data_IF_851014121658
#
_entry.id   IF_851014121658
#
_cell.length_a   1.000
_cell.length_b   1.000
_cell.length_c   1.000
_cell.angle_alpha   90.00
_cell.angle_beta   90.00
_cell.angle_gamma   90.00
#
_symmetry.space_group_name_H-M   'P 1'
#
loop_
_entity.id
_entity.type
_entity.pdbx_description
1 polymer ?
#
# COMPACT_ATOMS: atom_id res chain seq x y z
N UNK A 1 1.33 -8.20 -15.21
CA UNK A 1 1.85 -7.26 -14.82
C UNK A 1 2.24 -8.44 -13.45
N UNK A 2 3.10 -7.91 -12.55
CA UNK A 2 3.48 -8.90 -10.97
C UNK A 2 2.26 -8.48 -9.84
N UNK A 3 2.20 -7.37 -9.51
CA UNK A 3 1.19 -6.89 -8.53
C UNK A 3 -0.31 -7.70 -8.85
N UNK A 4 -0.88 -7.70 -10.25
CA UNK A 4 -2.26 -8.21 -10.45
C UNK A 4 -1.80 -10.19 -10.32
N UNK A 5 -1.19 -10.54 -10.30
CA UNK A 5 -0.67 -11.88 -10.18
C UNK A 5 -0.47 -12.07 -8.84
N UNK A 6 -0.08 -11.61 -7.86
CA UNK A 6 -0.03 -11.71 -6.47
C UNK A 6 -1.30 -11.50 -5.63
N UNK A 7 -1.88 -10.26 -6.26
CA UNK A 7 -2.92 -9.65 -5.02
C UNK A 7 -4.15 -10.92 -5.47
N UNK A 8 -3.98 -12.22 -6.22
CA UNK A 8 -4.81 -13.24 -6.45
C UNK A 8 -4.45 -14.35 -5.83
N UNK A 9 -3.09 -14.47 -5.25
CA UNK A 9 -2.58 -15.25 -4.46
C UNK A 9 -2.79 -15.23 -3.34
N UNK A 10 -3.45 -16.60 -2.81
CA UNK A 10 -4.25 -16.80 -0.93
C UNK A 10 -2.61 -16.58 -0.50
N UNK A 11 -1.80 -17.29 -0.62
CA UNK A 11 -0.85 -17.48 0.67
C UNK A 11 -0.05 -15.58 0.58
N UNK A 12 -0.33 -14.92 -0.17
CA UNK A 12 0.21 -13.34 -0.15
C UNK A 12 -0.58 -12.72 0.30
N UNK A 13 -1.89 -13.11 0.24
CA UNK A 13 -3.09 -12.51 0.96
C UNK A 13 -3.10 -12.46 2.33
N UNK A 14 -2.59 -14.26 2.90
CA UNK A 14 -2.88 -14.33 4.30
C UNK A 14 -1.41 -13.80 5.10
N UNK A 15 -0.53 -13.52 3.95
CA UNK A 15 0.38 -12.79 4.50
C UNK A 15 0.41 -11.16 4.99
N UNK A 16 0.16 -10.86 4.07
CA UNK A 16 -0.66 -9.20 4.36
C UNK A 16 -1.49 -8.70 5.34
N UNK A 17 -2.34 -9.65 5.68
CA UNK A 17 -3.16 -9.45 6.69
C UNK A 17 -2.38 -10.41 8.15
N UNK A 18 -1.80 -11.35 8.24
CA UNK A 18 -0.99 -11.15 9.22
C UNK A 18 -0.10 -10.05 9.58
N UNK A 19 0.83 -9.27 8.70
CA UNK A 19 1.44 -8.36 8.96
C UNK A 19 0.46 -7.13 9.60
N UNK A 20 -0.58 -6.72 9.07
CA UNK A 20 -1.58 -6.19 9.15
C UNK A 20 -2.03 -5.97 10.72
N UNK A 21 -2.71 -7.37 10.89
CA UNK A 21 -3.12 -7.59 12.42
C UNK A 21 -2.07 -7.84 13.52
N UNK A 22 -0.78 -7.96 12.87
CA UNK A 22 0.17 -7.64 14.11
C UNK A 22 1.37 -6.13 13.90
N UNK A 23 0.02 -5.58 13.28
CA UNK A 23 0.94 -4.16 13.31
C UNK A 23 2.30 -3.63 12.75
N UNK A 24 2.52 -4.86 11.74
CA UNK A 24 3.87 -4.57 11.36
C UNK A 24 3.63 -3.76 10.07
N UNK A 25 5.41 -3.02 9.49
CA UNK A 25 4.97 -2.15 8.33
C UNK A 25 4.72 -2.72 7.13
N UNK A 26 3.58 -2.31 6.27
CA UNK A 26 2.97 -2.17 5.09
C UNK A 26 3.44 -1.38 4.40
N UNK A 27 4.15 -1.56 3.13
CA UNK A 27 4.91 -0.41 2.34
C UNK A 27 4.34 -1.15 0.85
N UNK A 28 3.72 -0.38 0.03
CA UNK A 28 3.59 -0.35 -1.19
C UNK A 28 3.50 0.81 -1.68
N UNK A 29 4.70 0.56 -3.40
CA UNK A 29 4.67 1.66 -4.57
C UNK A 29 3.89 1.64 -5.43
N UNK A 30 3.49 2.49 -6.43
CA UNK A 30 3.30 2.50 -7.53
C UNK A 30 1.86 1.30 -7.55
N UNK A 31 1.91 0.67 -8.26
CA UNK A 31 0.68 -0.22 -8.58
C UNK A 31 1.07 -1.56 -7.07
N UNK A 32 1.97 -1.35 -6.40
CA UNK A 32 1.81 -2.49 -5.06
C UNK A 32 0.64 -2.20 -4.33
N UNK A 33 0.00 -1.03 -4.33
CA UNK A 33 -1.65 -0.75 -4.10
C UNK A 33 -2.89 -2.28 -3.59
N UNK A 34 -2.53 -2.58 -5.11
CA UNK A 34 -3.93 -3.98 -5.45
C UNK A 34 -3.22 -4.84 -4.33
N UNK A 35 -2.18 -5.11 -4.18
CA UNK A 35 -2.02 -6.26 -3.27
C UNK A 35 -2.69 -6.05 -1.55
N UNK A 36 -2.50 -5.06 -0.82
CA UNK A 36 -2.92 -4.43 0.33
C UNK A 36 -4.91 -3.59 -0.10
N UNK A 37 -5.00 -3.83 -0.84
CA UNK A 37 -6.61 -3.46 -1.69
C UNK A 37 -7.20 -4.47 -1.77
N UNK A 38 -7.01 -5.73 -2.26
CA UNK A 38 -7.13 -7.25 -2.30
C UNK A 38 -6.87 -7.97 -0.66
N UNK A 39 -6.27 -7.47 -0.13
CA UNK A 39 -6.43 -8.12 1.20
C UNK A 39 -7.06 -7.74 2.31
N UNK A 40 -8.03 -6.29 1.79
CA UNK A 40 -8.55 -5.48 2.87
C UNK A 40 -8.12 -4.85 3.70
N UNK A 41 -6.69 -4.47 3.62
CA UNK A 41 -5.99 -3.79 4.99
C UNK A 41 -6.02 -2.15 4.33
N UNK A 42 -6.70 -1.58 3.63
CA UNK A 42 -6.69 -0.22 2.97
C UNK A 42 -8.14 0.49 3.70
N UNK A 43 -8.91 -0.14 3.88
CA UNK A 43 -10.65 0.09 4.36
C UNK A 43 -9.97 1.55 5.72
N UNK A 44 -9.91 2.72 5.53
CA UNK A 44 -10.08 3.94 5.76
C UNK A 44 -8.37 4.21 6.50
N UNK A 45 -7.87 3.88 5.85
CA UNK A 45 -6.28 4.20 5.85
C UNK A 45 -6.16 5.48 4.98
N UNK A 46 -5.61 6.13 5.18
CA UNK A 46 -4.72 7.12 4.31
C UNK A 46 -3.53 6.47 4.06
N UNK A 47 -3.84 6.29 2.23
CA UNK A 47 -2.91 6.04 0.98
C UNK A 47 -2.69 7.00 -0.32
N UNK A 48 -1.71 6.84 -0.66
CA UNK A 48 -1.64 7.30 -2.17
C UNK A 48 -0.84 6.13 -2.95
N UNK A 49 -0.80 6.18 -4.16
CA UNK A 49 -0.20 5.02 -5.40
C UNK A 49 -0.71 5.34 -6.44
N UNK A 50 -0.33 4.94 -7.57
CA UNK A 50 0.03 5.38 -9.17
C UNK A 50 -1.82 5.80 -9.28
N UNK A 51 -1.43 7.08 -10.24
CA UNK A 51 -2.68 7.24 -10.99
C UNK A 51 -3.48 6.50 -11.42
N UNK A 52 -3.00 5.12 -12.05
CA UNK A 52 -3.78 3.88 -12.55
C UNK A 52 -4.51 3.33 -11.68
N UNK A 53 -4.34 3.17 -10.37
CA UNK A 53 -5.29 2.61 -9.49
C UNK A 53 -5.97 3.32 -8.44
N UNK A 54 -6.41 4.26 -8.43
CA UNK A 54 -6.25 5.69 -7.41
C UNK A 54 -7.75 5.13 -7.76
N UNK A 55 -8.73 5.05 -8.83
CA UNK A 55 -10.36 4.39 -8.17
C UNK A 55 -10.17 2.99 -7.81
N UNK A 56 -9.27 2.54 -7.63
CA UNK A 56 -9.42 0.94 -6.91
C UNK A 56 -8.70 1.13 -5.61
N UNK A 57 -8.18 1.77 -4.98
CA UNK A 57 -7.57 2.61 -3.76
C UNK A 57 -8.83 3.59 -3.10
N UNK A 58 -10.12 4.15 -3.51
CA UNK A 58 -11.10 4.56 -3.41
C UNK A 58 -11.74 3.37 -3.68
N UNK A 59 -12.32 3.04 -4.09
CA UNK A 59 -13.46 2.09 -4.12
C UNK A 59 -13.26 0.72 -3.12
N UNK A 60 -11.85 0.84 -3.05
CA UNK A 60 -11.42 -0.42 -1.38
C UNK A 60 -12.07 0.34 -0.12
N UNK A 61 -12.10 1.53 -0.51
CA UNK A 61 -12.19 2.39 1.04
C UNK A 61 -11.25 3.00 1.30
N UNK A 62 -10.20 2.97 1.06
CA UNK A 62 -9.15 4.15 1.30
C UNK A 62 -9.29 5.15 0.90
N UNK A 63 -8.49 6.13 1.68
CA UNK A 63 -8.92 7.71 1.87
C UNK A 63 -7.25 7.92 0.65
N UNK A 64 -7.16 8.34 -0.46
CA UNK A 64 -6.39 8.73 -1.24
C UNK A 64 -5.80 10.08 -1.41
N UNK A 65 -4.68 10.54 -1.16
CA UNK A 65 -4.09 11.13 -1.03
C UNK A 65 -3.00 11.38 -1.90
N UNK A 66 -2.89 12.45 -2.70
CA UNK A 66 -1.77 12.99 -4.06
C UNK A 66 -0.35 13.71 -3.28
N UNK A 67 0.20 12.87 -2.41
CA UNK A 67 1.19 12.93 -2.27
C UNK A 67 2.41 11.89 -2.47
N UNK A 68 3.56 12.69 -2.25
CA UNK A 68 4.76 12.46 -3.07
C UNK A 68 4.88 10.25 -1.80
N UNK A 69 4.96 10.58 -0.70
CA UNK A 69 4.72 9.70 0.66
C UNK A 69 3.18 10.26 1.26
N UNK A 70 2.94 8.51 1.66
CA UNK A 70 1.75 8.85 2.47
C UNK A 70 2.24 7.78 4.18
N UNK A 71 1.78 8.08 5.19
CA UNK A 71 2.12 7.51 6.09
C UNK A 71 1.06 7.33 7.37
N UNK A 72 0.42 6.04 7.17
CA UNK A 72 -0.75 6.42 8.40
C UNK A 72 -0.83 4.55 9.01
N UNK A 73 -0.27 4.99 10.64
CA UNK A 73 0.28 3.79 11.36
C UNK A 73 1.62 3.36 10.84
N UNK A 74 1.34 1.85 10.69
CA UNK A 74 2.11 1.36 9.99
C UNK A 74 2.17 0.81 8.65
N UNK A 75 1.14 1.58 7.72
CA UNK A 75 1.35 1.57 6.21
C UNK A 75 2.33 2.93 6.18
N UNK A 76 3.19 2.54 4.54
CA UNK A 76 3.91 3.53 3.96
C UNK A 76 3.27 3.21 2.30
N UNK A 77 2.99 4.57 1.72
CA UNK A 77 3.03 4.56 0.58
C UNK A 77 3.15 5.33 -0.55
N UNK A 78 3.43 4.80 -1.81
CA UNK A 78 4.25 6.18 -2.87
C UNK A 78 3.64 5.74 -4.05
N UNK A 79 3.64 7.24 -4.99
CA UNK A 79 3.16 6.96 -6.23
C UNK A 79 3.59 6.31 -7.24
N UNK A 80 4.97 6.74 -7.12
CA UNK A 80 5.79 6.06 -8.54
C UNK A 80 6.94 6.15 -8.12
N UNK A 81 8.48 5.86 -9.30
CA UNK A 81 10.16 5.55 -8.78
C UNK A 81 10.47 6.91 -8.21
N UNK A 82 10.02 8.18 -8.42
CA UNK A 82 10.90 9.51 -8.50
C UNK A 82 10.60 9.83 -6.78
N UNK A 83 9.71 9.19 -6.36
CA UNK A 83 8.94 9.33 -4.74
C UNK A 83 10.03 8.42 -4.24
N UNK A 84 10.57 7.45 -4.70
CA UNK A 84 11.48 6.22 -3.81
C UNK A 84 12.40 7.32 -2.55
N UNK A 85 13.10 8.06 -2.60
CA UNK A 85 13.77 8.90 -1.76
C UNK A 85 12.86 8.82 -0.40
N UNK A 86 11.42 9.36 -0.52
CA UNK A 86 11.04 9.46 0.33
C UNK A 86 10.19 8.40 1.06
N UNK A 87 10.11 7.51 -0.14
CA UNK A 87 9.20 5.95 0.33
C UNK A 87 10.59 5.53 1.65
N UNK A 88 11.61 5.06 0.82
CA UNK A 88 12.53 4.76 1.68
C UNK A 88 12.74 4.84 2.86
N UNK A 89 12.62 6.10 3.09
CA UNK A 89 13.18 7.08 4.40
C UNK A 89 11.70 6.62 5.85
N UNK A 90 10.59 6.74 5.16
CA UNK A 90 9.56 6.50 6.11
C UNK A 90 9.17 5.53 6.39
N UNK A 91 10.01 3.75 5.41
CA UNK A 91 9.96 2.77 5.60
C UNK A 91 10.85 2.51 6.78
N UNK A 92 11.92 2.81 6.80
CA UNK A 92 12.96 2.94 7.37
C UNK A 92 12.37 3.20 8.39
N UNK A 93 12.17 4.66 9.06
CA UNK A 93 11.45 4.91 10.58
C UNK A 93 10.77 4.10 11.27
N UNK A 94 9.91 3.26 10.60
CA UNK A 94 9.14 2.04 11.25
C UNK A 94 10.42 0.75 11.46
N UNK A 95 11.02 0.66 11.67
CA UNK A 95 11.96 -0.46 11.76
C UNK A 95 12.83 -0.09 12.72
#
# INVERSE_FOLDING_TARGET
FMPDKLRRDQVVLDLVKAFDSAGKPIAAICHGGWIPISAGVYRGIRVTGSPGIKDDLVNAGAIYVDEAVVVDGHHVTSRRPEDLPAFCRELIRLI
#
